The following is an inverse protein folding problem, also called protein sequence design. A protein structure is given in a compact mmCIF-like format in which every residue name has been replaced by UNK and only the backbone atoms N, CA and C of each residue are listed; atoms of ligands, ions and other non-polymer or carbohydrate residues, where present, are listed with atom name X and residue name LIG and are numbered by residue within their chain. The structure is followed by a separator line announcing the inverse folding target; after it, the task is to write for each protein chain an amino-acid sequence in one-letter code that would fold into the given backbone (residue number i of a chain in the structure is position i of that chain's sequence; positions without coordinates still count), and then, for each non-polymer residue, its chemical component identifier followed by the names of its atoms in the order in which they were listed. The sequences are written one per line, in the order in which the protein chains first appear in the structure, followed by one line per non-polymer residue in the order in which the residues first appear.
data_IF_438459366693
#
_entry.id   IF_438459366693
#
_cell.length_a   1.000
_cell.length_b   1.000
_cell.length_c   1.000
_cell.angle_alpha   90.00
_cell.angle_beta   90.00
_cell.angle_gamma   90.00
#
_symmetry.space_group_name_H-M   'P 1'
#
loop_
_entity.id
_entity.type
_entity.pdbx_description
1 polymer ?
#
# COMPACT_ATOMS: atom_id res chain seq x y z
N UNK A 1 -26.83 -30.53 -22.01
CA UNK A 1 -26.81 -29.25 -22.05
C UNK A 1 -26.70 -28.48 -20.12
N UNK A 2 -28.20 -29.10 -20.16
CA UNK A 2 -28.91 -28.34 -18.76
C UNK A 2 -27.66 -28.12 -17.39
N UNK A 3 -26.53 -29.00 -17.40
CA UNK A 3 -25.51 -29.15 -16.16
C UNK A 3 -24.81 -28.24 -16.83
N UNK A 4 -24.37 -27.54 -18.06
CA UNK A 4 -22.90 -26.96 -18.46
C UNK A 4 -23.65 -25.47 -18.30
N UNK A 5 -25.04 -25.15 -18.83
CA UNK A 5 -25.49 -23.88 -18.08
C UNK A 5 -25.62 -23.59 -16.33
N UNK A 6 -25.85 -24.53 -15.93
CA UNK A 6 -25.89 -24.45 -13.63
C UNK A 6 -24.45 -24.01 -13.73
N UNK A 7 -23.34 -24.55 -14.48
CA UNK A 7 -22.12 -24.36 -13.98
C UNK A 7 -22.17 -23.12 -14.39
N UNK A 8 -22.13 -22.31 -15.28
CA UNK A 8 -21.76 -21.16 -15.81
C UNK A 8 -22.39 -20.14 -15.09
N UNK A 9 -23.72 -20.46 -14.49
CA UNK A 9 -24.59 -19.26 -13.77
C UNK A 9 -23.81 -19.39 -12.40
N UNK A 10 -23.50 -20.90 -11.38
CA UNK A 10 -23.15 -20.79 -10.81
C UNK A 10 -20.95 -19.86 -10.75
N UNK A 11 -20.86 -20.15 -11.39
CA UNK A 11 -19.49 -19.51 -12.05
C UNK A 11 -19.45 -17.76 -11.86
N UNK A 12 -20.54 -17.45 -12.90
CA UNK A 12 -21.03 -15.77 -12.99
C UNK A 12 -21.27 -15.28 -11.79
N UNK A 13 -22.09 -16.31 -10.97
CA UNK A 13 -22.69 -15.53 -9.12
C UNK A 13 -21.15 -15.48 -8.37
N UNK A 14 -20.28 -16.41 -8.52
CA UNK A 14 -19.20 -16.48 -8.00
C UNK A 14 -18.29 -15.35 -8.08
N UNK A 15 -17.82 -15.41 -9.44
CA UNK A 15 -17.17 -14.01 -9.98
C UNK A 15 -17.61 -13.04 -9.56
N UNK A 16 -18.64 -12.67 -9.96
CA UNK A 16 -19.46 -11.32 -9.38
C UNK A 16 -19.25 -11.03 -8.12
N UNK A 17 -19.63 -12.07 -7.52
CA UNK A 17 -19.62 -11.81 -5.82
C UNK A 17 -17.75 -11.57 -5.17
N UNK A 18 -16.94 -12.23 -5.65
CA UNK A 18 -15.65 -12.22 -5.25
C UNK A 18 -15.12 -10.99 -5.95
N UNK A 19 -15.52 -10.31 -6.97
CA UNK A 19 -15.19 -9.07 -7.38
C UNK A 19 -15.65 -7.90 -7.41
N UNK A 20 -16.90 -8.06 -6.90
CA UNK A 20 -17.43 -7.02 -6.17
C UNK A 20 -17.02 -6.75 -4.40
N UNK A 21 -16.81 -8.40 -3.92
CA UNK A 21 -16.30 -8.06 -2.60
C UNK A 21 -14.72 -7.53 -2.38
N UNK A 22 -14.19 -7.72 -3.65
CA UNK A 22 -12.68 -7.33 -3.45
C UNK A 22 -12.47 -5.93 -4.11
N UNK A 23 -13.23 -5.29 -4.83
CA UNK A 23 -13.27 -4.01 -5.32
C UNK A 23 -13.99 -3.00 -4.18
N UNK A 24 -14.70 -3.62 -3.42
CA UNK A 24 -15.69 -3.02 -2.01
C UNK A 24 -13.94 -2.95 -0.73
N UNK A 25 -13.41 -4.40 -0.69
CA UNK A 25 -12.35 -3.96 0.63
C UNK A 25 -11.35 -2.74 -0.11
N UNK A 26 -11.26 -3.13 -1.27
CA UNK A 26 -10.12 -1.98 -1.63
C UNK A 26 -10.39 -0.64 -1.80
N UNK A 27 -11.75 -0.13 -2.17
CA UNK A 27 -11.96 1.19 -1.79
C UNK A 27 -12.48 1.94 -0.64
N UNK A 28 -12.96 0.92 0.61
CA UNK A 28 -12.46 0.54 1.70
C UNK A 28 -10.88 1.08 2.93
N UNK A 29 -10.30 0.54 1.92
CA UNK A 29 -9.02 0.56 2.44
C UNK A 29 -8.34 1.94 2.05
N UNK A 30 -8.60 2.24 0.82
CA UNK A 30 -8.10 3.96 0.30
C UNK A 30 -8.87 4.73 0.98
N UNK A 31 -10.37 4.83 1.24
CA UNK A 31 -10.75 5.97 2.16
C UNK A 31 -9.84 5.82 3.60
N UNK A 32 -9.58 4.41 4.18
CA UNK A 32 -8.95 4.35 5.16
C UNK A 32 -7.52 5.37 5.32
N UNK A 33 -7.01 4.84 3.95
CA UNK A 33 -5.95 6.01 4.16
C UNK A 33 -6.09 6.94 4.08
N UNK A 34 -7.00 7.51 2.87
CA UNK A 34 -7.12 9.23 2.93
C UNK A 34 -7.49 9.67 4.30
N UNK A 35 -8.26 9.01 4.99
CA UNK A 35 -8.15 9.37 6.54
C UNK A 35 -7.02 9.64 7.33
N UNK A 36 -6.32 8.63 7.59
CA UNK A 36 -5.51 8.87 8.09
C UNK A 36 -4.02 9.83 7.79
N UNK A 37 -4.06 9.74 5.99
CA UNK A 37 -3.20 10.91 5.78
C UNK A 37 -3.49 12.44 6.27
N UNK A 38 -5.32 12.72 6.08
CA UNK A 38 -5.56 13.94 6.76
C UNK A 38 -5.20 14.26 8.61
N UNK A 39 -5.24 13.00 9.05
CA UNK A 39 -5.47 12.95 10.64
C UNK A 39 -3.73 13.34 11.05
N UNK A 40 -2.47 12.39 10.24
CA UNK A 40 -1.33 12.78 10.30
C UNK A 40 -0.70 13.78 9.55
N UNK A 41 -1.50 14.38 8.73
CA UNK A 41 -0.79 15.79 8.04
C UNK A 41 0.21 16.95 8.94
N UNK A 42 -0.55 16.92 10.25
CA UNK A 42 0.47 17.86 11.18
C UNK A 42 2.43 16.94 11.56
N UNK A 43 2.22 15.68 11.21
CA UNK A 43 3.38 14.87 11.07
C UNK A 43 4.06 15.75 9.71
N UNK A 44 5.30 16.35 9.45
CA UNK A 44 6.04 16.41 8.48
C UNK A 44 7.24 15.64 8.39
N UNK A 45 7.27 15.45 6.81
CA UNK A 45 8.03 14.06 6.68
C UNK A 45 8.82 15.06 6.01
N UNK A 46 10.55 14.46 5.47
CA UNK A 46 11.41 15.47 4.52
C UNK A 46 12.37 14.27 4.10
N UNK A 47 12.88 14.21 2.94
CA UNK A 47 14.18 12.43 2.68
C UNK A 47 15.43 13.44 2.47
N UNK A 48 15.70 14.91 2.63
CA UNK A 48 16.80 15.49 2.97
C UNK A 48 17.87 15.06 3.19
N UNK A 49 19.05 14.61 2.43
CA UNK A 49 20.06 13.75 3.45
C UNK A 49 21.49 14.55 4.06
N UNK A 50 20.81 15.77 3.96
CA UNK A 50 22.32 16.92 4.71
C UNK A 50 21.63 18.12 5.96
N UNK A 51 20.14 17.24 6.17
CA UNK A 51 19.64 18.26 7.32
C UNK A 51 19.93 17.85 8.81
N UNK A 52 20.67 18.29 9.37
CA UNK A 52 20.76 17.77 10.81
C UNK A 52 19.56 18.68 12.12
N UNK A 53 19.20 18.32 12.97
CA UNK A 53 18.47 18.31 14.15
C UNK A 53 19.34 18.73 15.30
N UNK A 54 19.37 19.51 16.08
CA UNK A 54 20.09 19.22 17.73
C UNK A 54 18.57 18.86 18.47
N UNK A 55 17.77 18.65 18.20
CA UNK A 55 16.32 18.04 19.05
C UNK A 55 16.95 17.00 18.96
N UNK A 56 16.23 16.09 20.01
CA UNK A 56 15.95 14.09 20.14
C UNK A 56 15.81 13.84 19.86
N UNK A 57 16.15 12.97 18.58
CA UNK A 57 15.31 11.95 17.67
C UNK A 57 15.57 10.53 17.94
N UNK A 58 14.64 9.65 17.73
CA UNK A 58 14.84 8.21 17.98
C UNK A 58 14.10 7.70 15.94
N UNK A 59 15.28 6.95 15.65
CA UNK A 59 14.53 5.89 14.45
C UNK A 59 13.45 5.40 14.73
N UNK A 60 12.47 5.39 13.43
CA UNK A 60 11.45 4.92 13.30
C UNK A 60 11.41 3.81 12.10
N UNK A 61 10.77 3.09 12.12
CA UNK A 61 10.46 2.38 11.08
C UNK A 61 9.21 1.49 10.94
N UNK A 62 8.72 1.41 9.69
CA UNK A 62 7.49 0.29 9.81
C UNK A 62 7.64 -0.26 8.01
N UNK A 63 6.55 -1.71 8.14
CA UNK A 63 6.80 -2.12 6.76
C UNK A 63 5.18 -2.62 6.38
N UNK A 64 5.26 -2.86 5.69
CA UNK A 64 3.54 -3.29 4.74
C UNK A 64 3.65 -4.58 3.72
N UNK A 65 3.18 -5.55 3.61
CA UNK A 65 2.84 -6.40 2.74
C UNK A 65 1.66 -6.20 1.87
N UNK A 66 1.41 -6.02 0.65
CA UNK A 66 0.55 -5.90 -0.16
C UNK A 66 0.07 -6.98 -1.26
N UNK A 67 -0.41 -8.28 -1.12
CA UNK A 67 -0.95 -8.81 -2.48
C UNK A 67 -1.59 -8.41 -3.49
N UNK A 68 -1.63 -8.60 -4.85
CA UNK A 68 -2.89 -8.49 -6.08
C UNK A 68 -3.94 -9.52 -5.88
N UNK A 69 -5.11 -9.06 -6.03
CA UNK A 69 -6.23 -10.28 -6.18
C UNK A 69 -5.70 -10.95 -7.63
N UNK A 70 -6.90 -12.20 -7.73
CA UNK A 70 -6.47 -12.75 -8.65
C UNK A 70 -6.98 -12.21 -10.13
N UNK A 71 -8.07 -10.92 -9.77
CA UNK A 71 -8.73 -10.32 -11.04
C UNK A 71 -7.44 -9.03 -11.79
N UNK A 72 -7.14 -8.54 -10.75
CA UNK A 72 -5.48 -7.79 -11.21
C UNK A 72 -4.54 -8.57 -11.76
N UNK A 73 -4.23 -9.66 -11.02
CA UNK A 73 -3.35 -10.58 -12.03
C UNK A 73 -3.78 -10.97 -13.11
N UNK A 74 -4.90 -11.19 -13.71
CA UNK A 74 -5.30 -11.59 -14.79
C UNK A 74 -5.49 -10.26 -15.91
N UNK A 75 -5.75 -9.40 -15.27
CA UNK A 75 -5.90 -7.93 -16.36
C UNK A 75 -4.32 -7.73 -16.50
N UNK A 76 -3.06 -7.76 -15.76
CA UNK A 76 -2.00 -7.89 -15.64
C UNK A 76 -1.76 -8.47 -16.84
N UNK A 77 -1.83 -9.83 -17.16
CA UNK A 77 -1.54 -10.28 -18.10
C UNK A 77 -1.93 -10.31 -19.36
N UNK A 78 -3.41 -9.64 -19.33
CA UNK A 78 -3.43 -8.98 -20.89
C UNK A 78 -3.48 -7.86 -20.75
N UNK A 79 -3.08 -7.10 -19.71
CA UNK A 79 -1.97 -5.78 -20.64
C UNK A 79 -0.34 -6.36 -20.84
N UNK A 80 0.31 -7.29 -19.95
CA UNK A 80 1.59 -7.60 -20.30
C UNK A 80 1.83 -8.10 -21.82
N UNK A 81 0.71 -8.56 -22.44
CA UNK A 81 0.42 -9.63 -24.10
C UNK A 81 0.29 -8.38 -25.02
N UNK A 82 -0.85 -6.65 -24.47
CA UNK A 82 -0.62 -5.51 -25.28
C UNK A 82 0.43 -5.03 -25.07
N UNK A 83 1.23 -4.96 -24.07
CA UNK A 83 2.61 -4.05 -23.57
C UNK A 83 1.78 -2.50 -23.10
N UNK A 84 2.94 -1.89 -22.32
CA UNK A 84 2.31 -0.47 -21.89
C UNK A 84 2.14 -0.84 -20.49
N UNK A 85 1.62 -0.16 -19.79
CA UNK A 85 1.78 0.47 -18.38
C UNK A 85 0.87 -0.52 -17.65
N UNK A 86 1.08 -1.31 -16.66
CA UNK A 86 0.55 -2.65 -15.83
C UNK A 86 -0.16 -1.65 -14.54
N UNK A 87 -1.45 -1.17 -14.74
CA UNK A 87 -2.10 -0.18 -14.28
C UNK A 87 -2.72 -0.87 -12.90
N UNK A 88 -2.83 -1.91 -13.14
CA UNK A 88 -3.69 -2.82 -12.22
C UNK A 88 -1.97 -3.45 -11.10
N UNK A 89 -1.13 -3.22 -11.33
CA UNK A 89 0.05 -3.70 -10.15
C UNK A 89 0.31 -2.42 -9.79
N UNK A 90 0.58 -1.05 -10.61
CA UNK A 90 0.86 0.14 -10.36
C UNK A 90 0.13 0.37 -8.95
N UNK A 91 -1.85 0.19 -9.33
CA UNK A 91 -2.48 0.68 -7.95
C UNK A 91 -1.56 -0.11 -6.56
N UNK A 92 -1.09 -0.95 -6.54
CA UNK A 92 -0.66 -2.06 -5.21
C UNK A 92 0.11 -1.36 -4.82
N UNK A 93 1.14 -1.21 -5.76
CA UNK A 93 2.49 -0.55 -5.22
C UNK A 93 2.28 1.07 -4.69
N UNK A 94 1.20 1.62 -4.86
CA UNK A 94 0.32 2.66 -5.02
C UNK A 94 -0.04 2.96 -3.58
N UNK A 95 -0.83 1.99 -2.78
CA UNK A 95 -1.62 1.64 -2.08
C UNK A 95 -0.19 1.17 -1.02
N UNK A 96 0.82 0.01 -1.38
CA UNK A 96 1.69 0.10 -0.25
C UNK A 96 2.58 1.00 0.33
N UNK A 97 2.74 2.09 -0.65
CA UNK A 97 3.88 2.94 -0.09
C UNK A 97 2.67 3.79 0.51
N UNK A 98 1.62 4.29 0.56
CA UNK A 98 0.69 4.92 1.29
C UNK A 98 0.68 4.35 2.30
N UNK A 99 0.32 3.00 2.90
CA UNK A 99 0.37 2.40 3.76
C UNK A 99 1.32 2.41 4.62
N UNK A 100 2.60 2.09 4.19
CA UNK A 100 3.99 2.10 4.76
C UNK A 100 3.87 4.03 5.48
N UNK A 101 4.07 5.14 4.94
CA UNK A 101 4.03 6.41 5.17
C UNK A 101 2.73 6.25 6.43
N UNK A 102 1.89 6.07 6.28
CA UNK A 102 0.31 6.17 7.67
C UNK A 102 1.48 5.56 8.50
N UNK A 103 1.68 3.79 8.34
CA UNK A 103 2.16 3.17 9.18
C UNK A 103 3.64 4.21 10.00
N UNK A 104 4.45 4.15 9.22
CA UNK A 104 5.40 5.26 10.20
C UNK A 104 5.12 6.48 10.69
N UNK A 105 3.98 7.23 10.09
CA UNK A 105 3.51 8.11 10.66
C UNK A 105 2.55 8.00 12.24
N UNK A 106 2.21 7.04 12.26
CA UNK A 106 1.88 6.38 13.12
C UNK A 106 2.60 5.69 14.35
N UNK A 107 3.94 5.44 14.41
CA UNK A 107 5.09 5.38 14.94
C UNK A 107 5.55 6.53 15.49
N UNK A 108 5.85 7.54 14.31
CA UNK A 108 6.06 8.72 15.22
C UNK A 108 5.38 9.62 16.25
N UNK A 109 3.63 9.17 16.16
CA UNK A 109 2.53 9.80 16.73
C UNK A 109 2.97 9.12 18.09
N UNK A 110 3.05 7.67 18.20
CA UNK A 110 3.05 7.06 19.43
C UNK A 110 4.58 7.70 20.79
N UNK A 111 5.11 8.38 19.87
CA UNK A 111 6.29 8.79 20.77
C UNK A 111 6.34 10.46 20.81
N UNK A 112 5.34 11.09 20.24
CA UNK A 112 5.07 12.40 20.73
C UNK A 112 5.54 13.42 19.47
N UNK A 113 6.04 12.51 18.31
CA UNK A 113 7.07 13.35 17.30
C UNK A 113 5.90 14.23 16.51
N UNK A 114 6.50 15.10 15.91
CA UNK A 114 5.45 15.96 14.68
C UNK A 114 6.43 16.03 14.08
N UNK A 115 7.52 15.58 13.32
CA UNK A 115 8.54 15.49 12.42
C UNK A 115 9.16 14.06 12.12
N UNK A 116 9.23 13.58 10.70
CA UNK A 116 10.10 12.38 10.46
C UNK A 116 11.03 12.90 9.59
N UNK A 117 12.21 12.70 9.79
CA UNK A 117 13.49 13.33 9.10
C UNK A 117 14.14 12.03 8.34
N UNK A 118 14.89 12.73 7.06
CA UNK A 118 15.25 11.53 5.93
C UNK A 118 14.94 10.38 5.76
N UNK A 119 13.41 10.55 5.44
CA UNK A 119 12.65 9.12 5.49
C UNK A 119 13.41 8.41 3.81
N UNK A 120 12.92 6.91 4.09
CA UNK A 120 13.77 6.65 3.09
C UNK A 120 12.23 5.23 2.81
N UNK A 121 12.55 5.00 1.58
CA UNK A 121 11.36 3.22 1.10
C UNK A 121 12.09 2.59 0.36
N UNK A 122 12.10 1.39 1.22
CA UNK A 122 12.45 0.25 0.32
C UNK A 122 11.18 -0.62 -0.34
N UNK A 123 11.81 -0.94 -1.85
CA UNK A 123 10.04 -1.68 -2.47
C UNK A 123 11.17 -2.78 -2.71
N UNK A 124 10.38 -4.12 -2.39
CA UNK A 124 10.70 -5.37 -2.58
C UNK A 124 9.81 -6.57 -3.32
N UNK A 125 9.87 -6.98 -4.16
CA UNK A 125 8.67 -8.23 -4.71
C UNK A 125 9.04 -9.28 -4.35
N UNK A 126 7.57 -10.01 -3.38
CA UNK A 126 7.56 -10.88 -2.59
C UNK A 126 6.74 -12.14 -3.84
N UNK A 127 7.22 -13.31 -3.60
CA UNK A 127 6.50 -14.74 -3.73
C UNK A 127 7.12 -14.92 -5.20
N UNK A 128 6.38 -16.40 -5.83
CA UNK A 128 7.91 -17.08 -6.73
C UNK A 128 7.32 -16.39 -8.00
N UNK A 129 6.29 -15.68 -7.70
CA UNK A 129 5.71 -15.29 -9.07
C UNK A 129 5.18 -13.83 -9.11
N UNK A 130 6.19 -13.04 -8.33
CA UNK A 130 5.62 -11.57 -8.10
C UNK A 130 4.30 -11.20 -7.47
N UNK A 131 3.71 -12.07 -6.85
CA UNK A 131 2.45 -11.64 -6.27
C UNK A 131 2.17 -10.84 -5.25
N UNK A 132 3.25 -9.99 -4.65
CA UNK A 132 3.26 -9.38 -3.53
C UNK A 132 4.07 -8.21 -3.78
N UNK A 133 3.93 -7.13 -3.12
CA UNK A 133 5.25 -6.19 -2.88
C UNK A 133 5.26 -5.76 -1.27
N UNK A 134 6.06 -5.77 -0.73
CA UNK A 134 6.78 -5.18 0.15
C UNK A 134 7.19 -3.90 0.32
N UNK A 135 6.82 -2.94 0.94
CA UNK A 135 7.16 -1.61 1.24
C UNK A 135 7.64 -1.29 2.80
N UNK A 136 9.26 -1.69 2.67
CA UNK A 136 9.83 -0.62 4.01
C UNK A 136 9.46 0.39 3.92
N UNK A 137 9.57 1.20 5.20
CA UNK A 137 9.70 2.66 5.42
C UNK A 137 10.56 2.97 6.77
N UNK A 138 11.85 4.15 6.38
CA UNK A 138 12.73 4.57 7.80
C UNK A 138 12.43 6.01 7.74
N UNK A 139 12.90 5.98 8.64
CA UNK A 139 13.41 7.79 8.93
C UNK A 139 14.11 7.70 10.41
N UNK A 140 13.64 9.43 11.24
CA UNK A 140 14.02 9.66 12.00
C UNK A 140 12.68 10.54 12.29
N UNK A 141 12.28 10.00 13.93
CA UNK A 141 11.52 11.09 14.39
C UNK A 141 12.03 11.85 15.10
N UNK A 142 11.83 13.27 14.94
CA UNK A 142 12.17 14.42 15.81
C UNK A 142 11.05 14.71 17.29
N UNK A 143 11.03 15.26 18.37
CA UNK A 143 10.05 15.78 19.29
C UNK A 143 10.07 17.36 18.93
N UNK A 144 9.06 17.80 18.83
CA UNK A 144 9.59 19.64 18.92
C UNK A 144 9.05 19.26 20.70
N UNK A 145 9.63 20.65 21.08
CA UNK A 145 10.02 21.18 22.82
C UNK A 145 8.37 21.12 22.50
#
# INVERSE_FOLDING_TARGET
MDGLIIQIVIFAILFSVGFGFGRFNERKHLQYLDEQEQRLAYIRVNNSRFIESTLPGHMISSNVVISHDYFKYAIANVQNMLGGRLTSYESVVERARREAIVRLKLEAEKIGADQIMGIRLSTTELGMQGGMVEVFAYGTAIQAK
#
